data_IF_137254210522
#
_entry.id   IF_137254210522
#
_cell.length_a   1.000
_cell.length_b   1.000
_cell.length_c   1.000
_cell.angle_alpha   90.00
_cell.angle_beta   90.00
_cell.angle_gamma   90.00
#
_symmetry.space_group_name_H-M   'P 1'
#
loop_
_entity.id
_entity.type
_entity.pdbx_description
1 polymer ?
#
# COMPACT_ATOMS: atom_id res chain seq x y z
N UNK A 1 62.83 -25.38 13.33
CA UNK A 1 62.07 -24.51 12.16
C UNK A 1 61.59 -26.14 11.41
N UNK A 2 62.01 -26.98 11.66
CA UNK A 2 61.21 -28.01 10.17
C UNK A 2 60.05 -28.51 11.19
N UNK A 3 59.42 -27.97 12.17
CA UNK A 3 58.60 -28.64 12.79
C UNK A 3 57.08 -27.52 12.87
N UNK A 4 57.60 -26.51 12.53
CA UNK A 4 56.59 -25.23 12.26
C UNK A 4 56.31 -25.70 10.47
N UNK A 5 57.16 -25.68 9.74
CA UNK A 5 57.08 -26.15 8.02
C UNK A 5 56.55 -26.94 8.11
N UNK A 6 56.64 -28.46 8.51
CA UNK A 6 55.37 -29.15 8.59
C UNK A 6 54.01 -29.57 8.95
N UNK A 7 53.83 -28.67 9.72
CA UNK A 7 52.36 -28.07 10.30
C UNK A 7 52.30 -26.95 9.26
N UNK A 8 52.46 -25.93 8.48
CA UNK A 8 52.07 -25.41 7.88
C UNK A 8 51.66 -25.86 6.27
N UNK A 9 52.84 -26.24 6.11
CA UNK A 9 52.64 -26.76 4.54
C UNK A 9 50.90 -27.67 4.66
N UNK A 10 50.77 -28.66 5.13
CA UNK A 10 49.41 -29.03 4.81
C UNK A 10 48.47 -28.18 4.71
N UNK A 11 48.10 -27.31 5.96
CA UNK A 11 46.74 -26.36 5.86
C UNK A 11 47.17 -25.49 4.77
N UNK A 12 48.11 -25.04 4.51
CA UNK A 12 48.02 -24.27 3.38
C UNK A 12 47.40 -24.81 1.94
N UNK A 13 48.09 -26.20 2.10
CA UNK A 13 47.49 -27.03 0.24
C UNK A 13 45.90 -27.79 0.72
N UNK A 14 45.36 -27.71 2.41
CA UNK A 14 44.21 -27.99 2.18
C UNK A 14 43.71 -26.40 1.34
N UNK A 15 43.92 -25.41 2.25
CA UNK A 15 43.67 -24.32 1.99
C UNK A 15 42.99 -23.70 0.30
N UNK A 16 44.48 -24.33 -0.33
CA UNK A 16 44.88 -24.27 -1.47
C UNK A 16 43.24 -25.01 -2.25
N UNK A 17 43.51 -26.12 -2.07
CA UNK A 17 42.72 -27.34 -2.46
C UNK A 17 40.84 -26.68 -2.29
N UNK A 18 40.46 -26.40 -1.18
CA UNK A 18 39.64 -25.63 -0.99
C UNK A 18 38.97 -24.32 -1.94
N UNK A 19 39.69 -23.52 -1.86
CA UNK A 19 39.76 -22.17 -2.61
C UNK A 19 39.24 -22.96 -4.20
N UNK A 20 40.74 -23.94 -4.53
CA UNK A 20 40.49 -23.96 -6.25
C UNK A 20 38.84 -24.58 -5.93
N UNK A 21 38.51 -25.74 -5.25
CA UNK A 21 37.18 -26.48 -5.62
C UNK A 21 35.90 -24.89 -5.17
N UNK A 22 36.11 -24.27 -4.34
CA UNK A 22 34.84 -23.15 -4.35
C UNK A 22 34.67 -22.34 -5.76
N UNK A 23 35.98 -21.95 -6.27
CA UNK A 23 36.19 -21.42 -7.39
C UNK A 23 35.61 -22.27 -8.68
N UNK A 24 36.22 -23.27 -8.38
CA UNK A 24 35.49 -24.20 -9.64
C UNK A 24 33.93 -24.36 -9.82
N UNK A 25 33.40 -24.95 -8.00
CA UNK A 25 32.01 -24.81 -7.45
C UNK A 25 30.93 -23.47 -8.40
N UNK A 26 31.68 -22.43 -8.03
CA UNK A 26 31.20 -20.99 -8.56
C UNK A 26 30.59 -20.54 -9.59
N UNK A 27 32.36 -21.35 -10.54
CA UNK A 27 31.94 -21.12 -12.04
C UNK A 27 30.66 -21.98 -12.88
N UNK A 28 30.72 -23.09 -12.05
CA UNK A 28 29.45 -24.89 -12.75
C UNK A 28 28.55 -23.94 -12.25
N UNK A 29 28.36 -23.29 -11.16
CA UNK A 29 27.18 -22.95 -10.63
C UNK A 29 26.38 -21.50 -10.98
N UNK A 30 26.88 -20.94 -11.49
CA UNK A 30 26.76 -19.59 -11.98
C UNK A 30 26.18 -19.76 -12.77
N UNK A 31 24.34 -18.86 -12.19
CA UNK A 31 23.27 -18.86 -13.08
C UNK A 31 23.93 -17.46 -14.22
N UNK A 32 23.33 -17.55 -15.41
CA UNK A 32 23.59 -17.07 -16.29
C UNK A 32 23.07 -15.97 -16.38
N UNK A 33 22.78 -14.40 -15.97
CA UNK A 33 21.92 -13.61 -15.75
C UNK A 33 21.94 -12.92 -17.05
N UNK A 34 20.64 -12.54 -17.84
CA UNK A 34 19.89 -12.26 -19.13
C UNK A 34 20.99 -10.92 -18.41
N UNK A 35 21.21 -10.18 -20.11
CA UNK A 35 22.19 -9.04 -20.25
C UNK A 35 21.14 -7.96 -19.99
N UNK A 36 19.78 -8.43 -20.14
CA UNK A 36 18.98 -7.22 -20.00
C UNK A 36 18.32 -6.74 -18.49
N UNK A 37 18.65 -7.43 -17.38
CA UNK A 37 18.82 -7.59 -16.49
C UNK A 37 19.05 -6.20 -15.62
N UNK A 38 20.21 -5.90 -15.98
CA UNK A 38 20.89 -4.50 -15.29
C UNK A 38 19.78 -3.26 -15.42
N UNK A 39 19.69 -3.69 -17.26
CA UNK A 39 19.19 -1.96 -17.94
C UNK A 39 17.90 -2.05 -18.08
N UNK A 40 16.65 -3.21 -17.43
CA UNK A 40 15.52 -3.10 -16.81
C UNK A 40 15.67 -2.53 -15.12
N UNK A 41 16.53 -3.36 -14.68
CA UNK A 41 16.53 -2.80 -12.78
C UNK A 41 17.15 -1.46 -12.93
N UNK A 42 17.80 -0.72 -13.87
CA UNK A 42 18.37 0.93 -13.71
C UNK A 42 17.21 1.58 -14.07
N UNK A 43 16.18 1.24 -15.03
CA UNK A 43 15.11 2.26 -15.47
C UNK A 43 13.85 1.97 -14.45
N UNK A 44 14.28 0.86 -13.07
CA UNK A 44 13.09 1.24 -12.13
C UNK A 44 13.84 2.00 -10.90
N UNK A 45 13.10 2.68 -10.44
CA UNK A 45 12.90 3.70 -8.88
C UNK A 45 13.61 3.15 -7.64
N UNK A 46 14.05 1.93 -7.93
CA UNK A 46 14.66 1.53 -6.74
C UNK A 46 13.96 1.32 -5.54
N UNK A 47 12.62 1.65 -5.29
CA UNK A 47 12.26 2.15 -3.89
C UNK A 47 11.60 1.02 -3.22
N UNK A 48 11.95 -0.15 -4.17
CA UNK A 48 11.69 -1.49 -3.34
C UNK A 48 10.83 -1.87 -2.72
N UNK A 49 8.99 -1.24 -3.23
CA UNK A 49 8.09 -0.83 -2.28
C UNK A 49 7.15 -1.89 -2.34
N UNK A 50 7.17 -2.85 -3.38
CA UNK A 50 6.80 -3.99 -3.62
C UNK A 50 4.68 -3.57 -3.66
N UNK A 51 4.81 -2.60 -4.73
CA UNK A 51 3.34 -1.90 -5.10
C UNK A 51 2.86 -2.73 -5.97
N UNK A 52 4.02 -3.07 -7.51
CA UNK A 52 4.08 -3.73 -8.20
C UNK A 52 3.54 -5.46 -8.16
N UNK A 53 3.12 -5.45 -6.75
CA UNK A 53 3.16 -6.83 -6.33
C UNK A 53 4.07 -7.99 -6.60
N UNK A 54 5.07 -7.68 -6.70
CA UNK A 54 6.62 -8.44 -6.97
C UNK A 54 7.71 -7.96 -5.13
N UNK A 55 8.57 -8.88 -5.08
CA UNK A 55 9.81 -8.91 -3.85
C UNK A 55 10.73 -7.53 -3.93
N UNK A 56 10.00 -6.24 -4.36
CA UNK A 56 10.95 -5.57 -4.78
C UNK A 56 11.29 -5.30 -6.10
N UNK A 57 12.15 -4.19 -6.54
CA UNK A 57 12.58 -4.03 -8.02
C UNK A 57 13.34 -4.88 -8.43
N UNK A 58 13.90 -5.56 -7.93
CA UNK A 58 14.99 -6.93 -8.33
C UNK A 58 13.54 -8.07 -8.63
N UNK A 59 12.77 -8.20 -7.77
CA UNK A 59 12.08 -9.66 -8.07
C UNK A 59 11.07 -9.35 -9.46
N UNK A 60 10.86 -7.66 -9.68
CA UNK A 60 9.93 -7.36 -10.58
C UNK A 60 10.57 -7.18 -12.00
N UNK A 61 12.12 -6.72 -11.98
CA UNK A 61 12.95 -6.66 -13.10
C UNK A 61 13.18 -8.40 -13.86
N UNK A 62 13.33 -9.12 -12.52
CA UNK A 62 13.89 -10.54 -13.06
C UNK A 62 12.31 -10.97 -13.81
N UNK A 63 11.38 -10.65 -13.69
CA UNK A 63 9.81 -10.94 -13.80
C UNK A 63 9.93 -10.71 -15.23
N UNK A 64 10.43 -9.16 -15.00
CA UNK A 64 10.25 -9.17 -16.43
C UNK A 64 11.35 -9.84 -17.97
N UNK A 65 12.89 -10.05 -17.45
CA UNK A 65 13.13 -11.10 -18.40
C UNK A 65 12.78 -12.26 -18.66
N UNK A 66 12.39 -12.87 -17.09
CA UNK A 66 12.18 -14.29 -17.26
C UNK A 66 11.07 -15.19 -17.79
N UNK A 67 9.75 -14.32 -17.33
CA UNK A 67 8.60 -14.37 -17.97
C UNK A 67 7.59 -13.67 -18.89
N UNK A 68 7.69 -14.34 -20.09
CA UNK A 68 7.01 -14.13 -21.16
C UNK A 68 5.23 -13.05 -20.78
N UNK A 69 4.90 -11.92 -21.05
CA UNK A 69 3.46 -11.64 -20.86
C UNK A 69 3.45 -10.47 -19.77
N UNK A 70 4.61 -10.64 -18.74
CA UNK A 70 4.94 -9.87 -17.56
C UNK A 70 4.34 -8.32 -18.60
N UNK A 71 3.28 -7.75 -17.42
CA UNK A 71 3.29 -6.58 -17.83
C UNK A 71 3.77 -4.93 -17.22
N UNK A 72 4.14 -4.39 -18.21
CA UNK A 72 5.51 -2.94 -17.93
C UNK A 72 5.01 -2.48 -17.53
N UNK A 73 3.96 -2.25 -17.04
CA UNK A 73 2.94 -0.90 -16.47
C UNK A 73 2.55 -0.97 -14.67
N UNK A 74 3.51 -2.22 -14.26
CA UNK A 74 2.68 -2.23 -13.29
C UNK A 74 3.75 -1.78 -11.74
N UNK A 75 4.51 -0.72 -12.27
CA UNK A 75 5.99 -0.26 -11.23
C UNK A 75 4.75 1.76 -10.98
N UNK A 76 3.75 1.72 -10.08
CA UNK A 76 2.85 3.03 -9.84
C UNK A 76 4.15 4.28 -9.51
N UNK A 77 5.02 3.85 -8.84
CA UNK A 77 6.04 5.47 -8.04
C UNK A 77 6.58 5.75 -9.59
N UNK A 78 7.07 4.51 -10.58
CA UNK A 78 7.34 4.71 -11.95
C UNK A 78 7.02 5.50 -12.93
N UNK A 79 5.70 5.54 -13.00
CA UNK A 79 4.65 6.14 -13.60
C UNK A 79 4.95 5.37 -14.95
N UNK A 80 4.27 5.87 -16.17
CA UNK A 80 4.17 6.28 -17.63
C UNK A 80 5.56 6.15 -18.06
N UNK A 81 6.51 6.91 -17.48
CA UNK A 81 7.69 7.17 -17.81
C UNK A 81 9.00 5.92 -17.65
N UNK A 82 8.54 5.29 -16.65
CA UNK A 82 9.51 4.20 -16.56
C UNK A 82 8.64 2.89 -17.37
N UNK A 83 6.83 2.78 -17.30
CA UNK A 83 6.80 1.85 -18.12
C UNK A 83 6.80 1.97 -20.35
N UNK A 84 7.10 3.26 -20.22
CA UNK A 84 7.64 3.43 -21.66
C UNK A 84 8.51 2.58 -22.12
N UNK A 85 9.79 3.25 -20.72
CA UNK A 85 11.14 2.76 -20.76
C UNK A 85 11.43 1.08 -21.44
N UNK A 86 10.63 0.63 -19.91
CA UNK A 86 10.22 -0.91 -19.84
C UNK A 86 9.82 -1.56 -21.51
N UNK A 87 8.74 -1.08 -21.89
CA UNK A 87 8.02 -1.19 -22.92
C UNK A 87 9.01 -1.66 -24.54
N UNK A 88 9.83 -0.29 -24.59
CA UNK A 88 10.69 -0.03 -25.43
C UNK A 88 11.89 -1.20 -25.50
N UNK A 89 12.43 -1.69 -24.05
CA UNK A 89 13.65 -2.66 -23.68
C UNK A 89 13.24 -3.73 -23.99
N UNK A 90 11.99 -3.91 -23.63
CA UNK A 90 11.45 -5.40 -24.05
C UNK A 90 11.02 -5.62 -25.43
N UNK A 91 10.56 -4.80 -26.22
CA UNK A 91 9.91 -4.55 -27.43
C UNK A 91 8.10 -4.84 -27.33
N UNK A 92 7.71 -4.51 -26.24
CA UNK A 92 6.06 -4.79 -26.41
C UNK A 92 5.65 -3.21 -26.62
N UNK A 93 4.11 -3.49 -26.88
CA UNK A 93 3.28 -2.31 -26.86
C UNK A 93 3.04 -1.78 -25.04
N UNK A 94 3.30 -0.48 -25.55
CA UNK A 94 2.87 0.28 -24.12
C UNK A 94 1.37 0.66 -23.37
N UNK A 95 1.57 0.56 -22.18
CA UNK A 95 0.69 0.81 -21.66
C UNK A 95 0.45 1.08 -20.44
N UNK A 96 -0.40 2.66 -20.16
CA UNK A 96 -0.35 3.42 -19.37
C UNK A 96 -0.81 2.90 -18.13
N UNK A 97 0.38 3.59 -17.22
CA UNK A 97 0.15 3.00 -15.68
C UNK A 97 -0.95 3.48 -15.25
N UNK A 98 -1.88 2.20 -14.27
CA UNK A 98 -3.46 2.98 -13.52
C UNK A 98 -2.56 3.61 -12.31
N UNK A 99 -2.41 5.08 -11.98
CA UNK A 99 -2.20 5.78 -10.88
C UNK A 99 -2.88 5.50 -9.57
N UNK A 100 -2.42 5.17 -8.53
CA UNK A 100 -3.48 4.91 -7.08
C UNK A 100 -3.27 5.95 -6.56
N UNK A 101 -3.81 6.52 -5.82
CA UNK A 101 -3.38 7.14 -4.34
C UNK A 101 -4.15 5.97 -2.61
N UNK A 102 -3.19 6.53 -1.74
CA UNK A 102 -3.80 6.00 -0.48
C UNK A 102 -5.00 6.80 -0.30
N UNK A 103 -6.15 6.41 0.50
CA UNK A 103 -7.08 6.86 1.16
C UNK A 103 -7.20 5.82 2.59
N UNK A 104 -8.18 6.77 3.19
CA UNK A 104 -8.00 6.15 4.65
C UNK A 104 -9.93 5.97 5.31
N UNK A 105 -9.56 4.91 5.30
CA UNK A 105 -11.44 4.55 6.19
C UNK A 105 -11.47 4.64 7.15
N UNK A 106 -11.14 5.83 7.76
CA UNK A 106 -11.59 6.37 9.11
C UNK A 106 -11.55 7.93 8.94
N UNK A 107 -13.16 8.30 9.67
CA UNK A 107 -13.09 10.38 9.91
C UNK A 107 -13.93 10.36 11.44
N UNK A 108 -13.19 9.45 12.02
CA UNK A 108 -13.33 9.29 13.25
C UNK A 108 -12.03 10.20 14.16
N UNK A 109 -12.12 11.50 13.75
CA UNK A 109 -11.29 12.47 15.06
C UNK A 109 -11.79 12.82 16.28
N UNK A 110 -11.23 13.18 16.97
CA UNK A 110 -11.02 13.55 18.55
C UNK A 110 -12.36 14.25 18.34
N UNK A 111 -13.43 14.69 17.77
CA UNK A 111 -14.28 15.69 17.97
C UNK A 111 -15.58 14.44 17.46
N UNK A 112 -15.28 13.37 16.98
CA UNK A 112 -16.70 12.47 16.51
C UNK A 112 -16.11 11.14 17.43
N UNK A 113 -15.31 10.98 18.20
CA UNK A 113 -15.04 9.76 18.89
C UNK A 113 -13.94 9.98 20.12
N UNK A 114 -14.43 9.38 21.17
CA UNK A 114 -13.25 9.29 22.13
C UNK A 114 -12.66 8.35 22.40
N UNK A 115 -11.49 8.30 23.32
CA UNK A 115 -10.80 7.34 23.59
C UNK A 115 -11.35 6.25 25.01
N UNK A 116 -10.75 5.20 24.82
CA UNK A 116 -11.39 4.83 26.02
C UNK A 116 -10.64 4.35 27.07
N UNK A 117 -9.25 4.35 26.64
CA UNK A 117 -7.75 4.96 27.75
C UNK A 117 -7.23 5.94 27.58
N UNK A 118 -6.60 6.10 28.71
CA UNK A 118 -4.85 7.30 28.54
C UNK A 118 -4.21 6.12 28.47
N UNK A 119 -3.34 6.05 26.96
CA UNK A 119 -2.33 5.19 26.93
C UNK A 119 -0.67 6.02 26.96
N UNK A 120 -0.44 5.51 27.91
CA UNK A 120 1.52 5.94 27.97
C UNK A 120 1.99 4.33 27.45
N UNK A 121 1.89 4.41 26.74
CA UNK A 121 2.64 3.36 25.69
C UNK A 121 4.12 3.45 24.63
N UNK A 122 4.36 2.65 24.19
CA UNK A 122 5.03 3.14 22.99
C UNK A 122 4.51 3.74 21.87
N UNK A 123 4.93 5.04 21.25
CA UNK A 123 4.45 5.94 20.42
C UNK A 123 4.30 4.97 18.89
N UNK A 124 3.29 3.81 19.08
CA UNK A 124 3.15 3.17 17.50
C UNK A 124 1.55 2.75 17.66
N UNK A 125 1.36 2.53 16.42
CA UNK A 125 -0.07 1.91 16.18
C UNK A 125 -0.29 0.50 16.78
N UNK A 126 0.47 -0.22 16.10
CA UNK A 126 1.16 -1.77 16.54
C UNK A 126 1.29 -2.06 18.19
N UNK A 127 2.12 -1.48 18.43
CA UNK A 127 2.24 -1.51 20.06
C UNK A 127 1.10 -1.10 20.73
N UNK A 128 0.05 -0.07 20.23
CA UNK A 128 -1.23 0.24 21.40
C UNK A 128 -2.64 -0.75 20.91
N UNK A 129 -2.30 -1.73 19.46
CA UNK A 129 -3.22 -2.54 18.72
C UNK A 129 -3.60 -3.37 19.90
N UNK A 130 -2.03 -4.39 20.52
CA UNK A 130 -1.79 -5.18 21.08
C UNK A 130 -2.33 -5.09 22.37
N UNK A 131 -2.95 -4.09 22.72
CA UNK A 131 -2.98 -3.76 24.53
C UNK A 131 -4.80 -3.03 23.97
N UNK A 132 -5.66 -4.13 25.10
CA UNK A 132 -6.93 -3.57 24.90
C UNK A 132 -7.68 -3.43 23.22
N UNK A 133 -6.86 -4.01 22.15
CA UNK A 133 -7.28 -3.02 21.07
C UNK A 133 -7.17 -1.76 20.42
N UNK A 134 -6.22 -0.89 21.06
CA UNK A 134 -5.67 0.10 20.86
C UNK A 134 -6.63 0.99 21.72
N UNK A 135 -6.19 2.46 21.31
CA UNK A 135 -6.92 3.35 22.74
C UNK A 135 -8.50 4.11 22.58
N UNK A 136 -9.02 4.16 21.30
CA UNK A 136 -10.06 4.04 20.85
C UNK A 136 -11.39 3.55 21.15
N UNK A 137 -12.28 4.46 21.66
CA UNK A 137 -13.87 3.57 21.72
C UNK A 137 -14.19 2.90 20.68
N UNK A 138 -13.64 3.43 19.44
CA UNK A 138 -13.82 2.83 18.02
C UNK A 138 -12.53 1.43 17.65
N UNK A 139 -13.20 -0.21 18.14
CA UNK A 139 -11.86 -1.37 17.79
C UNK A 139 -11.70 -1.22 15.87
N UNK A 140 -12.33 -0.45 15.39
CA UNK A 140 -11.95 -0.52 13.73
C UNK A 140 -11.69 0.86 13.46
N UNK A 141 -11.60 1.80 14.54
CA UNK A 141 -10.64 3.42 14.45
C UNK A 141 -9.46 3.53 14.05
N UNK A 142 -8.79 4.60 13.60
CA UNK A 142 -7.53 5.14 13.80
C UNK A 142 -7.48 5.28 15.05
N UNK A 143 -5.92 4.41 15.23
CA UNK A 143 -5.35 4.70 16.99
C UNK A 143 -4.42 6.02 17.42
N UNK A 144 -4.05 6.69 15.74
CA UNK A 144 -3.24 8.01 15.62
C UNK A 144 -2.16 8.03 16.34
N UNK A 145 -1.09 7.26 16.13
CA UNK A 145 0.15 7.07 16.95
C UNK A 145 0.67 6.96 15.92
N UNK A 146 0.62 7.54 14.02
CA UNK A 146 1.76 7.88 13.31
C UNK A 146 2.94 6.65 12.75
N UNK A 147 2.35 5.36 12.79
CA UNK A 147 3.00 4.49 12.16
C UNK A 147 2.84 4.48 10.46
N UNK A 148 1.99 4.74 10.42
CA UNK A 148 1.87 4.76 8.33
C UNK A 148 2.26 6.39 7.91
N UNK A 149 2.56 7.42 8.89
CA UNK A 149 3.09 8.52 8.71
C UNK A 149 4.80 8.29 8.63
N UNK A 150 5.36 7.85 9.44
CA UNK A 150 6.71 7.00 9.59
C UNK A 150 7.02 6.19 8.76
N UNK A 151 6.26 5.81 7.98
CA UNK A 151 6.86 4.74 6.47
C UNK A 151 6.35 4.90 5.12
N UNK A 152 5.92 6.44 5.74
CA UNK A 152 5.86 7.10 4.18
C UNK A 152 6.69 7.87 3.25
N UNK A 153 7.31 7.14 2.21
CA UNK A 153 8.56 7.84 2.09
C UNK A 153 8.61 9.14 1.22
N UNK A 154 7.19 9.51 1.17
CA UNK A 154 6.57 11.11 0.63
C UNK A 154 6.31 12.07 1.63
N UNK A 155 6.18 11.87 2.59
CA UNK A 155 6.13 12.47 4.33
C UNK A 155 4.17 12.79 3.47
N UNK A 156 3.13 11.95 2.57
CA UNK A 156 2.17 11.95 2.43
C UNK A 156 1.44 12.29 3.51
N UNK A 157 1.33 11.42 4.52
CA UNK A 157 0.56 11.33 5.54
C UNK A 157 1.26 12.27 6.57
N UNK A 158 -0.05 12.80 7.07
CA UNK A 158 0.01 13.27 8.59
C UNK A 158 -1.13 13.16 9.46
N UNK A 159 -0.41 12.75 11.21
CA UNK A 159 -1.66 12.45 11.90
C UNK A 159 -2.43 14.17 12.44
N UNK A 160 -3.43 14.32 12.32
CA UNK A 160 -4.34 15.40 12.68
C UNK A 160 -5.64 14.87 13.14
N UNK A 161 -5.60 15.90 14.21
CA UNK A 161 -6.99 15.67 15.60
C UNK A 161 -6.91 13.65 15.95
N UNK A 162 -6.10 13.59 16.04
CA UNK A 162 -6.07 11.74 16.65
C UNK A 162 -6.14 10.80 14.90
N UNK A 163 -6.55 11.35 13.89
CA UNK A 163 -5.94 10.62 12.78
C UNK A 163 -5.50 10.67 11.83
N UNK A 164 -5.24 9.66 11.09
CA UNK A 164 -3.97 10.16 9.57
C UNK A 164 -5.11 10.95 8.67
N UNK A 165 -4.72 12.19 8.13
CA UNK A 165 -4.69 12.99 6.58
C UNK A 165 -3.88 12.52 5.81
N UNK A 166 -3.70 11.87 4.38
CA UNK A 166 -3.15 11.37 3.72
C UNK A 166 -3.69 12.67 2.31
N UNK A 167 -2.18 13.21 2.30
CA UNK A 167 -2.11 14.62 1.06
C UNK A 167 -2.22 13.80 -0.51
N UNK A 168 -3.40 13.46 -1.23
CA UNK A 168 -3.23 12.27 -2.48
C UNK A 168 -2.37 13.49 -3.54
N UNK A 169 -2.01 14.44 -3.39
CA UNK A 169 -1.48 15.42 -4.40
C UNK A 169 0.22 14.72 -4.30
N UNK A 170 0.97 14.26 -3.04
CA UNK A 170 2.11 14.05 -3.09
C UNK A 170 2.33 12.35 -2.84
N UNK A 171 1.28 11.74 -2.57
CA UNK A 171 0.86 10.42 -2.65
C UNK A 171 1.38 9.50 -3.85
N UNK A 172 2.41 8.83 -3.47
CA UNK A 172 2.91 8.68 -5.12
C UNK A 172 2.15 6.62 -5.30
N UNK A 173 1.43 6.17 -4.65
CA UNK A 173 0.43 4.80 -4.23
C UNK A 173 1.44 4.08 -3.94
N UNK A 174 2.40 4.05 -3.11
CA UNK A 174 3.50 2.82 -2.61
C UNK A 174 3.08 1.51 -2.28
N UNK A 175 1.97 1.77 -1.60
CA UNK A 175 1.26 1.32 -0.55
C UNK A 175 2.51 0.67 0.87
N UNK A 176 3.10 1.28 1.18
CA UNK A 176 3.84 0.85 2.50
C UNK A 176 2.62 1.54 3.88
N UNK A 177 1.89 2.72 3.73
CA UNK A 177 0.87 2.60 4.99
C UNK A 177 -0.22 1.78 4.80
N UNK A 178 -0.46 0.92 3.91
CA UNK A 178 -1.50 0.03 3.66
C UNK A 178 -1.19 -1.38 4.21
N UNK A 179 0.39 -1.48 4.71
CA UNK A 179 0.95 -2.64 5.03
C UNK A 179 1.18 -2.41 6.31
N UNK A 180 1.39 -0.79 6.96
CA UNK A 180 1.80 -1.17 8.08
C UNK A 180 0.56 -1.03 9.07
N UNK A 181 -0.27 -0.29 8.50
CA UNK A 181 -1.60 -0.06 9.33
C UNK A 181 -2.37 -1.42 10.32
N UNK A 182 -2.10 -1.88 11.50
CA UNK A 182 -2.45 -2.77 12.16
C UNK A 182 -4.40 -2.75 11.97
N UNK A 183 -5.00 -1.74 11.90
CA UNK A 183 -6.51 -1.91 11.60
C UNK A 183 -6.63 -2.12 9.98
N UNK A 184 -5.85 -1.80 9.18
CA UNK A 184 -6.10 -1.98 7.54
C UNK A 184 -7.17 -1.01 7.56
N UNK A 185 -7.23 0.38 7.50
CA UNK A 185 -7.40 1.00 7.39
C UNK A 185 -7.32 2.15 6.30
N UNK A 186 -6.11 1.99 5.85
CA UNK A 186 -5.91 2.63 4.21
C UNK A 186 -5.44 1.77 3.21
N UNK A 187 -6.20 1.86 2.02
CA UNK A 187 -6.74 0.91 0.80
C UNK A 187 -5.77 2.38 -0.23
N UNK A 188 -5.18 1.56 -1.55
CA UNK A 188 -5.42 2.15 -2.65
C UNK A 188 -6.83 2.38 -3.92
N UNK A 189 -6.70 3.18 -4.03
CA UNK A 189 -7.84 3.11 -4.92
C UNK A 189 -7.42 3.92 -6.04
N UNK A 190 -7.93 4.02 -7.50
CA UNK A 190 -7.67 4.69 -8.71
C UNK A 190 -7.41 6.25 -8.68
N UNK A 191 -6.93 6.79 -9.08
CA UNK A 191 -6.79 8.02 -8.68
C UNK A 191 -7.79 9.36 -9.28
N UNK A 192 -8.70 8.27 -10.19
CA UNK A 192 -9.94 8.90 -11.30
C UNK A 192 -11.20 8.78 -10.04
N UNK A 193 -10.90 7.56 -8.72
CA UNK A 193 -12.21 7.74 -8.14
C UNK A 193 -12.15 8.75 -7.21
N UNK A 194 -13.79 9.09 -6.59
CA UNK A 194 -13.61 10.61 -6.53
C UNK A 194 -14.91 10.27 -5.13
N UNK A 195 -15.11 9.21 -4.74
CA UNK A 195 -15.89 8.73 -3.81
C UNK A 195 -15.36 7.91 -2.77
N UNK A 196 -15.20 7.80 -1.59
CA UNK A 196 -14.98 6.42 -0.81
C UNK A 196 -15.40 6.32 0.55
N UNK A 197 -15.32 5.65 0.73
CA UNK A 197 -16.22 5.21 2.28
C UNK A 197 -15.26 5.39 3.54
N UNK A 198 -15.54 6.27 4.48
CA UNK A 198 -14.14 7.14 5.31
C UNK A 198 -14.86 6.23 6.80
N UNK A 199 -15.43 4.85 6.68
CA UNK A 199 -15.72 3.56 7.78
C UNK A 199 -15.16 2.71 7.70
N UNK A 200 -14.64 1.90 8.58
CA UNK A 200 -14.61 0.50 8.37
C UNK A 200 -15.29 -0.44 9.61
N UNK A 201 -16.30 -0.08 10.66
CA UNK A 201 -17.10 -0.21 11.33
C UNK A 201 -17.58 -1.57 11.45
N UNK A 202 -17.49 -2.75 11.62
CA UNK A 202 -18.32 -3.85 11.39
C UNK A 202 -19.79 -4.24 12.59
N UNK A 203 -19.60 -3.29 13.49
CA UNK A 203 -20.61 -2.96 14.67
C UNK A 203 -21.81 -2.92 14.31
N UNK A 204 -22.78 -3.44 14.30
CA UNK A 204 -24.61 -3.29 14.19
C UNK A 204 -24.70 -1.54 14.52
N UNK A 205 -24.85 -0.85 13.99
CA UNK A 205 -25.20 0.71 13.56
C UNK A 205 -25.15 0.83 15.05
N UNK A 206 -26.34 0.83 15.93
CA UNK A 206 -26.54 1.33 17.19
C UNK A 206 -25.26 1.24 17.83
N UNK A 207 -24.28 0.39 17.87
CA UNK A 207 -23.10 0.06 18.84
C UNK A 207 -22.34 1.07 18.45
N UNK A 208 -22.15 1.29 16.42
CA UNK A 208 -21.66 2.52 16.19
C UNK A 208 -21.29 3.65 15.99
N UNK A 209 -23.38 3.90 16.44
CA UNK A 209 -23.62 5.06 17.04
C UNK A 209 -23.04 5.89 18.21
N UNK A 210 -22.72 4.52 19.46
CA UNK A 210 -22.74 5.04 20.58
C UNK A 210 -20.81 5.57 20.47
N UNK A 211 -20.09 4.93 19.88
CA UNK A 211 -18.61 5.48 19.81
C UNK A 211 -18.24 5.60 18.66
N UNK A 212 -18.92 6.24 17.97
CA UNK A 212 -18.51 7.10 16.99
C UNK A 212 -19.46 8.19 16.16
N UNK A 213 -19.22 9.06 15.77
CA UNK A 213 -20.29 10.10 15.63
C UNK A 213 -20.98 9.99 13.56
N UNK A 214 -19.61 9.83 12.91
CA UNK A 214 -19.26 9.64 11.69
C UNK A 214 -19.25 8.32 10.92
N UNK A 215 -19.50 7.48 12.16
CA UNK A 215 -19.80 6.12 11.80
C UNK A 215 -20.78 5.52 10.95
N UNK A 216 -20.60 4.16 9.90
CA UNK A 216 -21.82 4.03 9.27
C UNK A 216 -22.47 2.99 10.27
N UNK A 217 -23.51 3.50 9.85
CA UNK A 217 -24.75 2.74 10.83
C UNK A 217 -25.39 1.40 9.89
N UNK A 218 -24.82 0.99 8.51
CA UNK A 218 -25.26 -0.12 7.92
C UNK A 218 -26.89 0.48 7.23
N UNK A 219 -27.22 1.73 7.13
CA UNK A 219 -28.80 2.33 6.95
C UNK A 219 -28.94 2.29 5.58
N UNK A 220 -28.10 1.35 4.42
CA UNK A 220 -28.63 0.90 3.25
C UNK A 220 -29.05 2.45 2.09
N UNK A 221 -29.17 3.39 3.15
CA UNK A 221 -29.63 4.94 2.25
C UNK A 221 -28.80 4.56 0.88
N UNK A 222 -27.79 5.10 1.10
CA UNK A 222 -26.22 5.06 0.36
C UNK A 222 -26.64 3.63 -1.02
N UNK A 223 -26.91 2.72 -0.58
CA UNK A 223 -27.29 1.48 -1.44
C UNK A 223 -28.48 1.80 -2.09
N UNK A 224 -29.63 2.50 -2.15
CA UNK A 224 -30.61 2.68 -2.14
C UNK A 224 -30.45 3.60 -3.22
N UNK A 225 -30.43 4.69 -3.37
CA UNK A 225 -29.89 6.09 -4.40
C UNK A 225 -29.07 5.78 -4.94
N UNK A 226 -28.24 4.76 -5.39
CA UNK A 226 -27.00 4.76 -6.18
C UNK A 226 -27.78 3.92 -7.30
N UNK A 227 -27.63 4.68 -8.49
CA UNK A 227 -28.78 3.72 -9.81
C UNK A 227 -27.84 2.30 -10.48
N UNK A 228 -26.47 2.83 -10.71
CA UNK A 228 -25.75 1.59 -10.83
C UNK A 228 -25.28 0.82 -10.13
N UNK A 229 -25.85 0.70 -8.85
CA UNK A 229 -25.37 -0.35 -8.24
C UNK A 229 -24.30 -0.54 -7.78
N UNK A 230 -23.06 0.24 -7.67
CA UNK A 230 -22.16 0.06 -7.42
C UNK A 230 -21.65 0.48 -5.72
N UNK A 231 -22.37 0.69 -4.61
CA UNK A 231 -22.47 0.81 -3.27
C UNK A 231 -23.21 -0.14 -2.42
N UNK A 232 -22.82 -1.31 -1.85
CA UNK A 232 -23.52 -1.83 -1.27
C UNK A 232 -23.26 -2.14 0.61
N UNK A 233 -24.03 -2.49 1.01
CA UNK A 233 -24.13 -2.70 2.64
C UNK A 233 -23.68 -3.91 2.88
N UNK A 234 -22.32 -3.82 3.39
CA UNK A 234 -21.23 -5.62 3.53
C UNK A 234 -21.01 -5.81 5.05
N UNK A 235 -21.39 -6.46 5.94
CA UNK A 235 -21.07 -6.39 7.54
C UNK A 235 -21.10 -4.99 8.00
N UNK A 236 -22.13 -4.27 7.85
CA UNK A 236 -23.05 -3.36 8.27
C UNK A 236 -22.14 -2.10 8.14
N UNK A 237 -21.21 -2.11 6.84
CA UNK A 237 -20.42 -0.95 6.75
C UNK A 237 -20.68 -0.72 5.31
N UNK A 238 -21.13 0.26 4.46
CA UNK A 238 -20.84 0.48 2.66
C UNK A 238 -19.68 0.03 2.11
N UNK A 239 -19.43 -0.35 1.26
CA UNK A 239 -18.73 -0.67 0.43
C UNK A 239 -18.43 -0.48 -0.85
N UNK A 240 -18.16 0.30 -1.82
CA UNK A 240 -17.55 0.80 -3.22
C UNK A 240 -17.34 -0.72 -4.10
N UNK A 241 -18.24 -0.79 -5.47
CA UNK A 241 -17.42 -1.54 -6.51
C UNK A 241 -17.00 -0.50 -7.47
N UNK A 242 -15.74 -0.41 -7.40
CA UNK A 242 -15.35 0.99 -8.46
C UNK A 242 -15.68 0.70 -9.97
N UNK A 243 -15.53 -0.93 -10.51
CA UNK A 243 -15.66 -1.32 -11.50
C UNK A 243 -17.43 -0.92 -11.84
N UNK A 244 -18.20 -0.34 -11.39
CA UNK A 244 -19.28 -0.01 -11.27
C UNK A 244 -20.25 1.35 -11.20
N UNK A 245 -18.89 2.19 -10.49
CA UNK A 245 -19.21 3.70 -10.02
C UNK A 245 -18.81 4.40 -10.85
N UNK A 246 -17.96 4.74 -12.28
CA UNK A 246 -18.30 5.64 -13.05
C UNK A 246 -19.21 5.72 -14.19
N UNK A 247 -19.93 4.93 -14.18
CA UNK A 247 -21.53 5.03 -14.42
C UNK A 247 -22.25 5.57 -13.80
N UNK A 248 -22.25 6.73 -12.72
CA UNK A 248 -22.89 7.67 -11.91
C UNK A 248 -23.62 8.44 -12.70
N UNK A 249 -24.59 8.92 -13.21
CA UNK A 249 -25.33 9.88 -13.82
C UNK A 249 -25.57 11.52 -12.65
N UNK A 250 -25.25 10.98 -11.18
CA UNK A 250 -26.03 11.87 -10.00
C UNK A 250 -24.34 12.10 -9.13
N UNK A 251 -23.45 12.02 -9.82
CA UNK A 251 -21.96 11.56 -9.00
C UNK A 251 -21.96 12.34 -7.87
N UNK A 252 -21.84 11.25 -6.93
CA UNK A 252 -21.49 11.09 -5.37
C UNK A 252 -23.05 11.68 -4.76
N UNK A 253 -24.09 11.23 -4.82
CA UNK A 253 -25.29 11.22 -4.63
C UNK A 253 -25.55 10.53 -3.13
N UNK A 254 -24.42 9.18 -3.05
CA UNK A 254 -24.44 8.39 -1.88
C UNK A 254 -23.87 8.98 -0.95
N UNK A 255 -23.31 9.63 -0.93
CA UNK A 255 -22.04 10.76 -0.29
C UNK A 255 -23.28 12.07 0.42
N UNK A 256 -23.39 12.54 -0.60
CA UNK A 256 -24.94 13.25 -0.33
C UNK A 256 -25.63 13.25 1.02
N UNK A 257 -26.40 11.88 0.71
CA UNK A 257 -27.09 11.28 0.96
C UNK A 257 -27.30 10.55 2.30
N UNK A 258 -25.49 10.31 2.76
CA UNK A 258 -25.01 9.54 4.06
C UNK A 258 -25.53 10.49 4.97
N UNK A 259 -26.52 9.97 5.99
CA UNK A 259 -26.69 10.24 7.13
C UNK A 259 -26.04 10.64 8.04
N UNK A 260 -24.16 9.42 8.07
CA UNK A 260 -23.87 9.48 9.12
C UNK A 260 -22.29 10.67 7.97
N UNK A 261 -22.38 11.42 7.14
CA UNK A 261 -21.50 11.63 6.87
C UNK A 261 -19.87 10.81 6.46
N UNK A 262 -19.93 9.54 6.34
CA UNK A 262 -18.73 8.48 6.72
C UNK A 262 -18.33 8.11 4.93
N UNK A 263 -19.10 8.94 3.69
CA UNK A 263 -19.25 8.64 2.41
C UNK A 263 -18.12 10.28 2.21
N UNK A 264 -16.94 10.09 2.02
CA UNK A 264 -16.01 11.28 1.41
C UNK A 264 -16.25 11.41 0.05
N UNK A 265 -16.54 12.83 -0.47
CA UNK A 265 -16.30 13.20 -1.68
C UNK A 265 -15.07 14.01 -1.64
N UNK A 266 -13.89 13.14 -2.12
CA UNK A 266 -12.63 13.81 -2.46
C UNK A 266 -12.44 14.18 -4.21
N UNK A 267 -11.64 15.40 -3.98
CA UNK A 267 -10.41 15.98 -5.08
C UNK A 267 -9.16 15.06 -5.09
N UNK A 268 -9.91 13.44 -5.46
CA UNK A 268 -8.27 12.44 -5.79
C UNK A 268 -7.75 13.12 -6.71
N UNK A 269 -8.28 14.03 -7.40
CA UNK A 269 -7.62 15.01 -8.37
C UNK A 269 -6.36 15.30 -8.18
N UNK A 270 -5.26 14.42 -8.33
CA UNK A 270 -3.69 14.53 -7.78
C UNK A 270 -3.38 15.35 -9.47
N UNK A 271 -1.79 15.54 -9.22
CA UNK A 271 -1.45 15.67 -10.55
C UNK A 271 -1.67 15.32 -12.26
N UNK A 272 -2.26 14.12 -11.56
CA UNK A 272 -2.48 13.70 -13.22
C UNK A 272 -3.64 13.74 -13.68
N UNK A 273 -4.63 14.54 -13.56
CA UNK A 273 -5.78 14.97 -14.71
C UNK A 273 -5.41 15.90 -15.88
N UNK A 274 -4.33 16.83 -15.22
CA UNK A 274 -4.02 18.37 -16.46
C UNK A 274 -3.06 17.53 -17.30
N UNK A 275 -3.41 16.38 -18.50
CA UNK A 275 -2.94 15.60 -19.78
C UNK A 275 -4.13 16.02 -20.47
#
# INVERSE_FOLDING_TARGET
>A
MNEILTAVIPVVVIGIICATVLVIASKIMAVKEDERFPVIRECLPGANCGACGFAGCDGYAKALVEKEGTATNLCIPGGDTVAKELSEILGVEFSDVVERVAVIHCAGDCTKTEDKVDYHGIESCAAAKLLFGGKGSCSYGCIGLGDCQKACPNEAICIENGIAHINTKICSGCGACTKTCPNHLISLIDDVETVYVSCSNKDKGAMTRKVCKNGCIGCRKCEKVCKSGAIKVIDNVAVIDYSKCPDCDDFGVCARECTMNCIMISDLTGIHRAK
#
